data_IF_918442286105
#
_entry.id   IF_918442286105
#
_cell.length_a   1.000
_cell.length_b   1.000
_cell.length_c   1.000
_cell.angle_alpha   90.00
_cell.angle_beta   90.00
_cell.angle_gamma   90.00
#
_symmetry.space_group_name_H-M   'P 1'
#
loop_
_entity.id
_entity.type
_entity.pdbx_description
1 polymer ?
#
# COMPACT_ATOMS: atom_id res chain seq x y z
N UNK A 1 1.28 -9.65 -7.83
CA UNK A 1 1.55 -10.10 -6.74
C UNK A 1 0.32 -10.59 -6.38
N UNK A 2 0.24 -11.80 -6.32
CA UNK A 2 -0.78 -12.69 -5.59
C UNK A 2 -1.25 -12.94 -4.26
N UNK A 3 0.28 -13.14 -3.78
CA UNK A 3 0.18 -13.52 -2.16
C UNK A 3 -0.47 -12.37 -1.43
N UNK A 4 -0.50 -11.05 -2.13
CA UNK A 4 -0.57 -9.41 -1.33
C UNK A 4 -1.67 -9.63 -1.55
N UNK A 5 -2.49 -9.94 -2.20
CA UNK A 5 -4.08 -9.54 -3.50
C UNK A 5 -5.00 -8.83 -2.61
N UNK A 6 -5.07 -9.88 -0.92
CA UNK A 6 -6.31 -9.55 -0.79
C UNK A 6 -5.98 -9.18 0.80
N UNK A 7 -4.76 -8.90 1.40
CA UNK A 7 -4.70 -7.94 2.42
C UNK A 7 -5.64 -6.50 2.54
N UNK A 8 -5.92 -6.14 3.70
CA UNK A 8 -6.76 -5.22 3.94
C UNK A 8 -6.03 -3.72 3.94
N UNK A 9 -4.74 -4.06 3.67
CA UNK A 9 -4.10 -2.18 3.84
C UNK A 9 -2.98 -2.79 2.56
N UNK A 10 -3.27 -3.61 1.94
CA UNK A 10 -2.30 -3.60 0.61
C UNK A 10 -3.56 -3.23 -0.70
N UNK A 11 -3.09 -2.23 -1.26
CA UNK A 11 -3.68 -1.70 -3.10
C UNK A 11 -4.28 -2.91 -3.55
N UNK A 12 -5.02 -3.53 -3.93
CA UNK A 12 -5.34 -4.81 -4.64
C UNK A 12 -5.28 -4.33 -5.69
N UNK A 13 -4.93 -4.99 -6.95
CA UNK A 13 -4.90 -5.20 -7.65
C UNK A 13 -5.65 -5.82 -8.42
N UNK A 14 -6.50 -5.37 -9.37
CA UNK A 14 -7.81 -6.41 -10.12
C UNK A 14 -7.46 -6.83 -11.15
N UNK A 15 -6.52 -6.50 -12.45
CA UNK A 15 -6.60 -7.02 -13.20
C UNK A 15 -4.94 -6.35 -14.00
N UNK A 16 -4.66 -7.18 -14.74
CA UNK A 16 -3.73 -6.60 -16.20
C UNK A 16 -4.45 -6.48 -17.30
N UNK A 17 -4.04 -5.88 -18.27
CA UNK A 17 -4.88 -5.66 -19.81
C UNK A 17 -3.91 -5.13 -20.55
N UNK A 18 -3.39 -5.37 -21.95
CA UNK A 18 -2.46 -5.11 -22.85
C UNK A 18 -2.80 -4.67 -23.81
N UNK A 19 -2.71 -3.72 -24.81
CA UNK A 19 -2.70 -3.48 -25.87
C UNK A 19 -1.59 -3.53 -26.94
N UNK A 20 -1.73 -2.51 -27.91
CA UNK A 20 -0.60 -2.86 -28.93
C UNK A 20 0.43 -1.56 -28.25
N UNK A 21 -0.19 -0.78 -27.64
CA UNK A 21 0.84 0.48 -27.75
C UNK A 21 1.18 0.69 -25.68
N UNK A 22 -0.22 0.14 -24.83
CA UNK A 22 -0.04 0.11 -23.54
C UNK A 22 -0.34 -0.90 -22.66
N UNK A 23 0.34 -0.98 -21.12
CA UNK A 23 -0.33 -1.74 -20.39
C UNK A 23 -1.24 -1.18 -19.40
N UNK A 24 -1.73 -1.65 -19.21
CA UNK A 24 -3.07 -1.33 -18.29
C UNK A 24 -3.04 -1.99 -16.88
N UNK A 25 -3.03 -1.56 -15.30
CA UNK A 25 -2.95 -2.08 -14.60
C UNK A 25 -4.30 -1.48 -13.93
N UNK A 26 -5.15 -2.64 -13.54
CA UNK A 26 -7.05 -1.98 -12.69
C UNK A 26 -6.35 -2.57 -11.14
N UNK A 27 -6.53 -1.55 -10.04
CA UNK A 27 -5.87 -1.74 -8.66
C UNK A 27 -7.56 -0.86 -8.21
N UNK A 28 -7.37 -1.07 -6.98
CA UNK A 28 -8.60 -0.20 -5.99
C UNK A 28 -8.28 0.72 -5.99
N UNK A 29 -9.43 1.89 -5.70
CA UNK A 29 -9.18 3.61 -5.81
C UNK A 29 -9.25 3.81 -4.45
N UNK A 30 -8.59 4.20 -4.01
CA UNK A 30 -8.08 4.81 -2.78
C UNK A 30 -8.07 6.90 -2.86
N UNK A 31 -9.75 7.26 -2.49
CA UNK A 31 -9.98 7.75 -2.53
C UNK A 31 -9.81 9.19 -1.81
N UNK A 32 -9.08 8.92 -0.93
CA UNK A 32 -8.84 9.46 0.67
C UNK A 32 -7.00 10.09 -0.09
N UNK A 33 -6.46 9.75 -0.90
CA UNK A 33 -5.05 10.37 -1.29
C UNK A 33 -4.18 10.01 -0.60
N UNK A 34 -2.84 10.33 -0.48
CA UNK A 34 -1.72 10.70 0.05
C UNK A 34 -1.96 10.41 1.84
N UNK A 35 -1.71 9.76 2.39
CA UNK A 35 -1.89 9.69 3.94
C UNK A 35 -0.94 11.36 4.62
N UNK A 36 0.24 11.28 4.15
CA UNK A 36 1.04 12.54 4.54
C UNK A 36 0.14 13.62 4.45
N UNK A 37 -0.81 13.74 3.28
CA UNK A 37 -1.20 15.07 2.56
C UNK A 37 -3.00 15.14 3.28
N UNK A 38 -3.08 14.51 3.93
CA UNK A 38 -4.06 13.96 4.98
C UNK A 38 -3.68 14.90 6.05
N UNK A 39 -2.71 14.33 6.86
CA UNK A 39 -2.41 15.14 8.15
C UNK A 39 -1.86 16.10 8.04
N UNK A 40 -1.17 16.57 7.00
CA UNK A 40 -0.99 18.22 6.49
C UNK A 40 -2.32 19.11 6.86
N UNK A 41 -3.20 18.45 5.97
CA UNK A 41 -4.71 19.38 5.85
C UNK A 41 -5.30 19.62 6.89
N UNK A 42 -5.34 17.91 8.10
CA UNK A 42 -6.16 18.12 9.30
C UNK A 42 -5.93 18.81 10.14
N UNK A 43 -6.86 20.09 10.71
CA UNK A 43 -6.23 21.14 11.61
C UNK A 43 -5.57 20.02 12.94
N UNK A 44 -6.55 18.74 13.49
CA UNK A 44 -5.59 18.26 14.63
C UNK A 44 -5.68 16.48 14.24
N UNK A 45 -4.35 16.27 14.32
CA UNK A 45 -3.99 14.80 14.02
C UNK A 45 -4.08 14.45 15.69
N UNK A 46 -4.59 13.30 15.68
CA UNK A 46 -4.11 12.98 17.65
C UNK A 46 -3.12 11.92 17.63
N UNK A 47 -2.58 11.84 18.92
CA UNK A 47 -1.64 11.01 18.93
C UNK A 47 -2.22 9.34 18.77
N UNK A 48 -3.55 9.29 18.98
CA UNK A 48 -4.22 7.47 19.14
C UNK A 48 -4.19 7.53 17.94
N UNK A 49 -4.48 8.38 16.71
CA UNK A 49 -4.76 7.95 15.16
C UNK A 49 -3.37 7.57 14.64
N UNK A 50 -2.10 8.86 15.34
CA UNK A 50 -1.10 8.10 14.71
C UNK A 50 -0.05 6.86 15.29
N UNK A 51 -0.79 6.64 16.47
CA UNK A 51 -0.66 5.00 16.70
C UNK A 51 -1.12 4.09 16.03
N UNK A 52 -2.41 4.35 16.11
CA UNK A 52 -3.17 3.23 14.74
C UNK A 52 -2.83 2.73 13.61
N UNK A 53 -1.87 3.91 13.02
CA UNK A 53 -1.29 4.49 11.60
C UNK A 53 0.15 3.62 11.64
N UNK A 54 0.68 3.62 12.91
CA UNK A 54 2.10 2.83 12.59
C UNK A 54 1.88 1.74 13.41
N UNK A 55 0.79 1.26 13.96
CA UNK A 55 0.63 0.09 14.22
C UNK A 55 0.42 -0.88 12.88
N UNK A 56 -0.20 -0.25 12.29
CA UNK A 56 -1.14 -0.98 11.21
C UNK A 56 -0.18 -1.13 10.06
N UNK A 57 0.49 0.09 9.93
CA UNK A 57 1.73 0.03 9.05
C UNK A 57 2.56 -1.34 9.13
N UNK A 58 3.34 -1.04 10.28
CA UNK A 58 4.34 -2.39 11.02
C UNK A 58 3.59 -3.83 10.64
N UNK A 59 2.12 -4.17 11.18
CA UNK A 59 1.91 -5.43 10.87
C UNK A 59 2.19 -5.64 9.34
N UNK A 60 1.53 -4.55 8.84
CA UNK A 60 1.31 -4.99 7.19
C UNK A 60 2.69 -5.32 6.64
N UNK A 61 3.59 -4.37 7.14
CA UNK A 61 5.30 -5.21 6.87
C UNK A 61 5.71 -5.78 6.66
N UNK A 62 5.31 -6.23 8.60
CA UNK A 62 5.65 -7.71 8.86
C UNK A 62 4.98 -8.57 8.30
N UNK A 63 3.60 -8.82 7.66
CA UNK A 63 2.98 -9.60 6.93
C UNK A 63 3.58 -9.96 5.53
N UNK A 64 4.23 -8.71 4.65
CA UNK A 64 5.03 -9.07 3.83
C UNK A 64 6.24 -9.98 3.98
N UNK A 65 6.74 -9.23 4.96
CA UNK A 65 8.52 -10.09 5.33
C UNK A 65 7.85 -11.38 5.59
N UNK A 66 6.96 -12.02 6.37
CA UNK A 66 6.41 -13.31 6.32
C UNK A 66 6.17 -14.07 5.36
N UNK A 67 6.18 -13.85 4.57
CA UNK A 67 5.31 -14.17 2.98
C UNK A 67 6.64 -13.69 1.64
N UNK A 68 7.77 -13.75 2.92
CA UNK A 68 9.34 -13.24 1.71
C UNK A 68 9.17 -12.12 0.83
N UNK A 69 8.35 -11.18 1.17
CA UNK A 69 7.87 -10.09 0.33
C UNK A 69 8.55 -8.81 0.69
N UNK A 70 9.39 -8.31 0.23
CA UNK A 70 9.69 -6.66 0.62
C UNK A 70 9.87 -5.70 -0.36
N UNK A 71 8.92 -4.53 -0.08
CA UNK A 71 8.22 -3.27 -0.72
C UNK A 71 10.18 -3.09 -0.85
N UNK A 72 10.81 -2.52 -1.94
CA UNK A 72 11.84 -1.53 -2.14
C UNK A 72 11.25 -0.58 -2.43
N UNK A 73 10.65 0.47 -2.33
CA UNK A 73 10.16 1.22 -2.69
C UNK A 73 9.11 2.49 -1.57
N UNK A 74 9.26 2.01 -0.39
CA UNK A 74 8.35 2.11 0.59
C UNK A 74 8.55 3.78 1.03
N UNK A 75 7.54 4.68 0.53
CA UNK A 75 7.81 6.03 0.72
C UNK A 75 6.50 6.76 1.26
N UNK A 76 6.56 7.80 1.72
CA UNK A 76 5.40 9.01 2.05
C UNK A 76 3.91 8.59 0.76
N UNK A 77 4.66 8.65 -0.56
CA UNK A 77 3.47 8.79 -1.61
C UNK A 77 3.25 7.35 -1.83
N UNK A 78 3.74 6.42 -1.34
CA UNK A 78 3.00 5.05 -1.74
C UNK A 78 2.15 4.56 -0.19
N UNK A 79 1.76 5.30 0.37
CA UNK A 79 0.64 5.03 1.62
C UNK A 79 -0.67 5.88 1.76
N UNK A 80 -1.67 5.68 1.15
CA UNK A 80 -2.66 6.31 0.66
C UNK A 80 -3.76 6.05 1.87
N UNK A 81 -4.96 6.91 2.04
CA UNK A 81 -6.02 6.35 2.36
C UNK A 81 -6.93 5.71 1.73
N UNK A 82 -7.78 5.08 2.05
CA UNK A 82 -8.80 4.40 1.33
C UNK A 82 -9.90 5.36 0.89
N UNK A 83 -10.59 5.95 1.86
CA UNK A 83 -11.57 7.13 1.66
C UNK A 83 -10.85 8.74 2.40
N UNK A 84 -11.74 9.56 2.71
CA UNK A 84 -11.53 10.86 3.45
C UNK A 84 -12.16 10.96 4.83
N UNK A 85 -12.73 9.99 5.00
CA UNK A 85 -12.94 10.09 6.15
C UNK A 85 -12.87 9.33 7.57
N UNK A 86 -11.55 8.02 7.11
CA UNK A 86 -11.09 7.47 8.06
C UNK A 86 -9.41 7.41 8.02
N UNK A 87 -8.95 8.41 8.70
CA UNK A 87 -7.19 9.16 8.43
C UNK A 87 -6.51 7.79 8.94
N UNK A 88 -7.06 6.17 9.20
CA UNK A 88 -6.63 5.55 9.91
C UNK A 88 -6.45 4.14 9.09
N UNK A 89 -7.26 4.12 7.98
CA UNK A 89 -7.38 2.63 6.94
C UNK A 89 -6.88 3.39 6.09
N UNK A 90 -5.45 2.98 5.94
CA UNK A 90 -4.03 2.93 5.42
C UNK A 90 -3.92 1.93 4.47
N UNK A 91 -3.33 2.20 3.43
CA UNK A 91 -3.17 1.16 2.10
C UNK A 91 -1.95 1.25 1.48
N UNK A 92 -0.51 0.88 2.09
CA UNK A 92 0.18 0.74 0.52
C UNK A 92 -0.03 0.40 -0.78
N UNK A 93 0.95 1.02 -1.44
CA UNK A 93 0.81 0.99 -3.17
C UNK A 93 2.11 0.24 -3.42
N UNK A 94 1.94 0.38 -4.69
CA UNK A 94 3.30 0.02 -5.73
C UNK A 94 4.10 -0.83 -5.46
N UNK A 95 3.55 -2.11 -4.93
CA UNK A 95 4.31 -3.87 -4.80
C UNK A 95 4.77 -3.92 -5.93
N UNK A 96 4.78 -3.09 -7.37
CA UNK A 96 5.14 -3.90 -8.57
C UNK A 96 6.71 -3.75 -8.28
N UNK A 97 7.44 -2.97 -7.63
CA UNK A 97 9.10 -3.24 -7.32
C UNK A 97 9.38 -3.89 -6.25
N UNK A 98 8.24 -4.87 -5.69
CA UNK A 98 8.69 -5.67 -4.66
C UNK A 98 9.28 -6.75 -5.17
N UNK A 99 10.22 -7.13 -3.97
CA UNK A 99 11.25 -8.49 -4.68
C UNK A 99 10.49 -9.80 -3.13
N UNK A 100 10.96 -10.37 -3.81
CA UNK A 100 10.27 -12.00 -2.97
C UNK A 100 11.52 -12.05 -2.26
N UNK A 101 11.64 -12.63 -1.77
CA UNK A 101 12.89 -13.45 -0.78
C UNK A 101 12.14 -14.70 0.29
N UNK A 102 13.83 -15.20 -0.04
CA UNK A 102 14.06 -16.20 0.13
C UNK A 102 14.00 -17.82 -0.98
N UNK A 103 12.98 -17.29 -1.90
CA UNK A 103 13.65 -17.97 -3.50
C UNK A 103 14.59 -17.15 -3.88
N UNK A 104 14.92 -15.99 -3.69
CA UNK A 104 15.94 -15.18 -4.17
C UNK A 104 15.54 -14.30 -5.90
N UNK A 105 13.55 -14.74 -5.93
CA UNK A 105 13.21 -14.03 -7.60
C UNK A 105 12.96 -12.61 -6.65
N UNK A 106 13.05 -11.83 -8.17
CA UNK A 106 12.55 -10.35 -8.09
C UNK A 106 11.47 -10.22 -8.51
N UNK A 107 10.65 -9.59 -8.67
CA UNK A 107 8.92 -9.37 -8.55
C UNK A 107 8.72 -7.93 -9.30
N UNK A 108 10.54 -7.51 -9.97
CA UNK A 108 9.49 -6.36 -11.06
C UNK A 108 8.62 -7.14 -12.12
#
# INVERSE_FOLDING_TARGET
MSVLRQHPNVVNIRGFYQDNDYFYVVQELCSGGELFDAIVSKASYSEREAQTVVRTLLYTIAYCHDRGIVHRDLKPENILLKNKQDYTNIKIADFGFAKEVGNGKSML
#
